data_IF_366816089881
#
_entry.id   IF_366816089881
#
_cell.length_a   1.000
_cell.length_b   1.000
_cell.length_c   1.000
_cell.angle_alpha   90.00
_cell.angle_beta   90.00
_cell.angle_gamma   90.00
#
_symmetry.space_group_name_H-M   'P 1'
#
loop_
_entity.id
_entity.type
_entity.pdbx_description
1 polymer ?
#
# COMPACT_ATOMS: atom_id res chain seq x y z
N UNK A 1 13.77 9.66 16.48
CA UNK A 1 13.19 10.06 15.20
C UNK A 1 11.59 9.88 15.29
N UNK A 2 10.75 10.84 14.51
CA UNK A 2 9.10 10.73 15.05
C UNK A 2 9.24 10.26 13.53
N UNK A 3 8.97 8.61 13.31
CA UNK A 3 8.98 7.95 12.46
C UNK A 3 7.39 8.51 11.99
N UNK A 4 6.40 8.34 13.12
CA UNK A 4 4.93 8.63 12.81
C UNK A 4 4.63 10.59 12.37
N UNK A 5 5.59 11.34 12.63
CA UNK A 5 6.00 12.38 11.88
C UNK A 5 5.81 12.77 10.26
N UNK A 6 6.94 11.86 9.73
CA UNK A 6 6.78 11.60 8.54
C UNK A 6 5.39 10.89 8.28
N UNK A 7 4.36 10.00 8.27
CA UNK A 7 3.84 9.75 8.28
C UNK A 7 2.56 10.80 7.98
N UNK A 8 2.53 12.08 8.97
CA UNK A 8 1.35 12.52 9.29
C UNK A 8 1.72 13.74 8.09
N UNK A 9 2.84 13.99 7.98
CA UNK A 9 3.08 14.94 7.16
C UNK A 9 3.00 14.65 5.76
N UNK A 10 2.91 13.13 5.36
CA UNK A 10 2.47 12.53 4.23
C UNK A 10 1.08 12.62 4.00
N UNK A 11 0.37 12.73 5.24
CA UNK A 11 -1.07 12.54 5.07
C UNK A 11 -1.67 13.93 4.69
N UNK A 12 -1.06 14.82 5.61
CA UNK A 12 -1.21 16.28 5.62
C UNK A 12 -1.09 17.52 4.03
N UNK A 13 0.08 16.80 3.67
CA UNK A 13 0.57 17.64 1.98
C UNK A 13 0.93 16.67 1.64
N UNK A 14 0.23 15.87 0.57
CA UNK A 14 0.53 14.52 -0.75
C UNK A 14 1.27 15.56 -1.85
N UNK A 15 1.10 16.95 -2.14
CA UNK A 15 1.55 16.72 -3.37
C UNK A 15 3.41 17.48 -2.89
N UNK A 16 3.60 18.29 -1.84
CA UNK A 16 4.69 18.41 -1.32
C UNK A 16 5.29 17.21 -1.12
N UNK A 17 5.09 16.22 -0.39
CA UNK A 17 5.55 14.67 -0.42
C UNK A 17 5.92 13.90 -2.03
N UNK A 18 4.89 14.27 -2.45
CA UNK A 18 5.69 13.83 -3.97
C UNK A 18 6.47 14.46 -4.70
N UNK A 19 6.81 15.80 -4.63
CA UNK A 19 7.96 16.40 -4.89
C UNK A 19 9.06 16.19 -4.09
N UNK A 20 9.11 15.78 -2.77
CA UNK A 20 10.11 15.26 -1.94
C UNK A 20 10.71 13.90 -2.63
N UNK A 21 9.70 12.87 -3.11
CA UNK A 21 10.31 11.60 -3.57
C UNK A 21 10.64 12.23 -4.81
N UNK A 22 10.54 12.73 -5.65
CA UNK A 22 10.87 13.43 -6.67
C UNK A 22 11.96 13.72 -6.88
N UNK A 23 12.38 14.50 -6.14
CA UNK A 23 13.65 15.16 -6.10
C UNK A 23 14.67 14.64 -5.20
N UNK A 24 14.45 13.20 -5.01
CA UNK A 24 15.22 11.98 -3.79
C UNK A 24 15.29 12.56 -2.33
N UNK A 25 14.40 13.51 -2.30
CA UNK A 25 14.99 14.42 -0.56
C UNK A 25 14.84 12.90 0.37
N UNK A 26 15.42 12.36 0.95
CA UNK A 26 15.64 11.91 2.64
C UNK A 26 15.11 10.52 2.21
N UNK A 27 14.87 9.61 0.98
CA UNK A 27 14.46 8.91 0.71
C UNK A 27 14.34 7.68 1.67
N UNK A 28 16.22 7.09 1.95
CA UNK A 28 16.07 6.13 3.06
C UNK A 28 15.31 6.02 4.36
N UNK A 29 15.35 7.72 4.83
CA UNK A 29 14.25 8.12 5.86
C UNK A 29 12.98 7.75 5.89
N UNK A 30 11.85 7.92 4.48
CA UNK A 30 10.95 7.73 4.28
C UNK A 30 10.77 6.52 4.29
N UNK A 31 11.59 5.52 3.52
CA UNK A 31 11.03 4.31 3.52
C UNK A 31 11.11 3.42 4.74
N UNK A 32 12.03 3.60 5.31
CA UNK A 32 11.66 3.04 7.00
C UNK A 32 10.71 3.72 7.58
N UNK A 33 10.65 5.22 7.62
CA UNK A 33 9.05 5.03 8.59
C UNK A 33 8.02 4.66 7.98
N UNK A 34 7.73 4.83 6.74
CA UNK A 34 6.46 4.50 5.54
C UNK A 34 6.38 2.79 6.18
N UNK A 35 7.35 2.37 5.80
CA UNK A 35 7.11 0.22 6.31
C UNK A 35 7.18 0.33 8.07
N UNK A 36 7.56 0.79 8.52
CA UNK A 36 7.44 0.96 10.26
C UNK A 36 5.92 0.65 10.52
N UNK A 37 5.35 2.21 10.09
CA UNK A 37 3.94 2.86 10.67
C UNK A 37 3.35 1.76 9.76
N UNK A 38 3.46 1.39 8.76
CA UNK A 38 2.17 0.71 8.08
C UNK A 38 2.37 -1.08 8.26
N UNK A 39 3.51 -1.39 8.47
CA UNK A 39 3.51 -2.85 9.07
C UNK A 39 2.81 -2.85 10.67
N UNK A 40 3.35 -1.84 11.61
CA UNK A 40 2.59 -1.46 12.57
C UNK A 40 0.79 -1.91 12.34
N UNK A 41 0.31 -0.63 11.71
CA UNK A 41 -1.28 -0.32 11.35
C UNK A 41 -1.89 -1.91 10.92
N UNK A 42 -1.39 -2.28 9.44
CA UNK A 42 -1.71 -3.67 8.80
C UNK A 42 -1.91 -4.68 10.43
N UNK A 43 -0.69 -5.08 11.14
CA UNK A 43 -0.45 -5.60 12.12
C UNK A 43 -1.53 -5.33 13.08
N UNK A 44 -1.58 -4.59 13.92
CA UNK A 44 -3.01 -3.87 14.35
C UNK A 44 -4.57 -4.33 13.74
N UNK A 45 -4.93 -4.13 12.52
CA UNK A 45 -5.53 -4.53 11.64
C UNK A 45 -5.88 -5.76 11.32
N UNK A 46 -5.01 -6.72 11.57
CA UNK A 46 -4.82 -8.25 10.77
C UNK A 46 -5.46 -8.90 12.32
N UNK A 47 -4.98 -8.86 13.45
CA UNK A 47 -4.93 -8.65 14.82
C UNK A 47 -6.35 -9.17 14.75
N UNK A 48 -7.38 -7.74 14.82
CA UNK A 48 -8.86 -7.75 14.02
C UNK A 48 -9.47 -8.89 13.78
N UNK A 49 -8.87 -9.09 12.35
CA UNK A 49 -9.56 -10.20 11.49
C UNK A 49 -9.28 -11.62 12.32
N UNK A 50 -8.14 -11.65 12.58
CA UNK A 50 -7.47 -13.13 13.47
C UNK A 50 -8.57 -13.25 14.52
N UNK A 51 -8.78 -12.52 15.23
CA UNK A 51 -10.18 -12.60 16.60
C UNK A 51 -10.74 -13.51 16.60
N UNK A 52 -10.95 -14.17 15.69
CA UNK A 52 -12.53 -15.21 15.14
C UNK A 52 -11.91 -16.51 15.93
N UNK A 53 -11.07 -16.78 15.96
CA UNK A 53 -10.84 -18.29 15.95
C UNK A 53 -9.87 -18.27 16.39
N UNK A 54 -9.06 -18.17 17.59
CA UNK A 54 -8.07 -17.93 18.74
C UNK A 54 -6.66 -17.27 18.55
N UNK A 55 -5.96 -17.25 20.20
CA UNK A 55 -4.74 -16.28 20.23
C UNK A 55 -4.17 -16.55 18.64
N UNK A 56 -3.83 -17.83 18.36
CA UNK A 56 -2.95 -18.23 17.24
C UNK A 56 -3.34 -17.79 16.10
N UNK A 57 -4.25 -17.65 16.20
CA UNK A 57 -4.96 -17.36 14.39
C UNK A 57 -4.73 -15.67 14.50
N UNK A 58 -4.74 -14.60 15.69
CA UNK A 58 -4.95 -13.33 16.11
C UNK A 58 -3.25 -13.06 15.57
N UNK A 59 -2.42 -13.83 15.84
CA UNK A 59 -1.27 -13.98 16.14
C UNK A 59 -0.56 -14.19 14.35
N UNK A 60 -1.16 -15.24 13.87
CA UNK A 60 -0.50 -15.35 12.58
C UNK A 60 -1.56 -13.86 11.56
N UNK A 61 -2.93 -13.79 11.96
CA UNK A 61 -3.11 -12.66 10.55
C UNK A 61 -2.53 -11.55 10.95
N UNK A 62 -2.26 -11.17 12.11
CA UNK A 62 -1.18 -9.85 12.56
C UNK A 62 -0.16 -9.77 11.87
N UNK A 63 0.97 -11.03 11.72
CA UNK A 63 1.95 -10.95 10.68
C UNK A 63 1.75 -11.30 9.15
N UNK A 64 0.60 -11.77 8.82
CA UNK A 64 0.54 -12.35 7.59
C UNK A 64 0.26 -11.15 6.59
N UNK A 65 -0.97 -10.25 7.38
CA UNK A 65 -1.37 -8.89 6.61
C UNK A 65 -0.09 -7.89 6.34
N UNK A 66 0.75 -7.90 7.26
CA UNK A 66 1.77 -7.08 6.98
C UNK A 66 2.70 -7.57 5.84
N UNK A 67 3.07 -8.95 5.77
CA UNK A 67 3.78 -9.39 4.81
C UNK A 67 3.32 -9.77 3.39
N UNK A 68 2.07 -9.68 3.34
CA UNK A 68 1.14 -9.83 2.18
C UNK A 68 1.69 -8.44 1.54
N UNK A 69 1.26 -6.98 1.83
CA UNK A 69 1.40 -5.92 1.35
C UNK A 69 3.37 -5.92 1.29
N UNK A 70 4.33 -6.46 1.85
CA UNK A 70 5.74 -6.06 1.78
C UNK A 70 6.09 -7.24 0.35
N UNK A 71 5.36 -8.44 0.40
CA UNK A 71 5.77 -9.98 -0.64
C UNK A 71 5.62 -8.92 -1.92
N UNK A 72 3.99 -8.68 -1.81
CA UNK A 72 3.37 -8.46 -3.41
C UNK A 72 4.65 -6.98 -3.82
N UNK A 73 5.12 -6.52 -3.07
CA UNK A 73 5.62 -4.98 -3.52
C UNK A 73 6.95 -5.64 -4.01
N UNK A 74 7.59 -6.20 -3.35
CA UNK A 74 9.09 -7.21 -3.71
C UNK A 74 8.90 -7.80 -5.13
N UNK A 75 7.55 -8.20 -5.09
CA UNK A 75 7.54 -9.13 -6.57
C UNK A 75 6.91 -8.11 -7.26
N UNK A 76 6.47 -7.60 -7.44
CA UNK A 76 6.06 -6.92 -8.70
C UNK A 76 6.63 -5.32 -8.82
N UNK A 77 7.77 -4.75 -8.02
CA UNK A 77 8.59 -3.42 -7.87
C UNK A 77 9.39 -3.71 -9.34
N UNK A 78 10.20 -5.00 -8.91
CA UNK A 78 11.14 -4.70 -10.49
C UNK A 78 10.83 -5.15 -11.88
N UNK A 79 9.42 -5.40 -12.07
CA UNK A 79 8.63 -5.56 -13.15
C UNK A 79 8.52 -4.45 -13.80
N UNK A 80 7.92 -3.31 -12.80
CA UNK A 80 8.01 -1.43 -12.96
C UNK A 80 8.61 -1.19 -13.25
N UNK A 81 9.94 -1.31 -12.41
CA UNK A 81 11.10 -0.45 -12.69
C UNK A 81 11.62 -0.75 -14.10
N UNK A 82 12.25 -2.10 -14.32
CA UNK A 82 12.36 -2.17 -15.81
C UNK A 82 11.74 -2.11 -16.97
N UNK A 83 10.11 -2.36 -16.71
CA UNK A 83 9.67 -1.83 -18.05
C UNK A 83 9.59 -0.36 -18.01
N UNK A 84 9.50 0.56 -16.99
CA UNK A 84 9.64 2.10 -16.60
C UNK A 84 11.16 2.45 -17.71
N UNK A 85 12.07 1.84 -16.93
CA UNK A 85 13.51 2.18 -17.67
C UNK A 85 13.52 2.02 -19.08
N UNK A 86 12.90 0.99 -19.83
CA UNK A 86 13.03 0.32 -21.16
C UNK A 86 11.74 1.45 -21.38
N UNK A 87 10.88 1.96 -21.10
CA UNK A 87 10.37 3.32 -21.90
C UNK A 87 10.78 4.55 -21.82
N UNK A 88 12.34 5.20 -21.40
CA UNK A 88 13.33 5.88 -21.02
C UNK A 88 13.07 6.73 -19.72
N UNK A 89 12.87 5.79 -18.27
CA UNK A 89 12.31 6.34 -17.68
C UNK A 89 13.80 6.78 -16.83
N UNK A 90 14.27 8.16 -16.46
CA UNK A 90 15.17 8.42 -15.80
C UNK A 90 14.71 8.70 -14.35
N UNK A 91 14.46 7.34 -13.57
CA UNK A 91 14.20 7.06 -12.05
C UNK A 91 14.83 6.37 -11.35
N UNK A 92 15.01 6.55 -10.01
CA UNK A 92 15.93 5.50 -9.21
C UNK A 92 14.49 4.64 -8.92
N UNK A 93 15.39 3.20 -8.63
CA UNK A 93 14.88 2.46 -7.64
C UNK A 93 14.13 2.66 -6.74
N UNK A 94 14.42 3.84 -5.56
CA UNK A 94 13.78 4.34 -4.39
C UNK A 94 12.82 4.84 -4.75
N UNK A 95 12.66 5.89 -5.69
CA UNK A 95 11.51 6.69 -5.86
C UNK A 95 10.15 5.34 -6.38
N UNK A 96 10.54 4.76 -6.57
CA UNK A 96 9.56 3.71 -6.99
C UNK A 96 8.89 3.04 -5.95
N UNK A 97 10.06 2.76 -5.16
CA UNK A 97 9.54 1.82 -3.43
C UNK A 97 8.95 2.69 -2.94
N UNK A 98 9.43 4.15 -2.64
CA UNK A 98 8.89 5.10 -1.79
C UNK A 98 7.91 5.14 -2.35
N UNK A 99 7.34 5.10 -3.71
CA UNK A 99 6.19 5.82 -3.65
C UNK A 99 5.26 4.62 -3.48
N UNK A 100 5.24 3.33 -3.89
CA UNK A 100 4.64 2.15 -3.60
C UNK A 100 4.56 2.00 -2.01
N UNK A 101 5.86 2.12 -1.17
CA UNK A 101 5.54 2.37 0.58
C UNK A 101 4.05 3.32 0.82
N UNK A 102 4.49 4.48 0.26
CA UNK A 102 3.77 5.54 0.68
C UNK A 102 2.29 4.99 0.48
N UNK A 103 2.17 4.78 -0.87
CA UNK A 103 0.34 4.11 -1.45
C UNK A 103 -0.03 2.65 -0.32
N UNK A 104 1.20 2.25 0.20
CA UNK A 104 0.85 0.98 0.75
C UNK A 104 0.53 1.53 2.32
N UNK A 105 1.30 2.64 2.78
CA UNK A 105 0.91 3.41 3.93
C UNK A 105 -0.13 4.10 4.15
N UNK A 106 -1.06 4.55 3.37
CA UNK A 106 -1.91 4.90 2.92
C UNK A 106 -3.38 3.69 2.90
N UNK A 107 -3.20 2.88 2.45
CA UNK A 107 -4.27 1.55 2.76
C UNK A 107 -4.12 1.67 3.84
N UNK A 108 -2.36 1.15 4.94
CA UNK A 108 -2.95 0.97 6.81
C UNK A 108 -3.20 2.01 7.07
N UNK A 109 -3.27 3.33 7.31
CA UNK A 109 -4.08 3.99 7.91
C UNK A 109 -5.63 4.24 7.81
N UNK A 110 -5.71 4.10 6.55
CA UNK A 110 -7.44 3.71 6.19
C UNK A 110 -8.04 2.35 6.60
N UNK A 111 -7.17 1.23 7.07
CA UNK A 111 -7.59 0.35 7.74
C UNK A 111 -7.55 0.01 9.31
N UNK A 112 -6.70 0.74 9.73
CA UNK A 112 -6.47 1.59 10.89
C UNK A 112 -7.95 2.41 11.54
N UNK A 113 -8.40 3.16 10.31
CA UNK A 113 -9.29 4.05 10.74
C UNK A 113 -10.56 3.25 10.55
N UNK A 114 -10.76 2.12 9.79
CA UNK A 114 -12.04 1.09 9.71
C UNK A 114 -11.72 0.29 10.92
N UNK A 115 -11.20 -0.11 11.75
CA UNK A 115 -10.95 -1.13 12.99
C UNK A 115 -11.37 -0.79 14.19
N UNK A 116 -12.26 0.21 14.36
CA UNK A 116 -12.83 0.29 15.46
C UNK A 116 -14.43 0.18 15.11
N UNK A 117 -14.75 0.41 13.75
CA UNK A 117 -16.04 -0.10 12.91
C UNK A 117 -15.91 -1.84 12.87
N UNK A 118 -15.12 -2.22 12.79
CA UNK A 118 -14.82 -3.93 12.07
C UNK A 118 -14.63 -4.43 13.64
N UNK A 119 -14.57 -3.67 14.48
CA UNK A 119 -14.71 -4.64 15.42
C UNK A 119 -15.89 -4.26 16.38
N UNK A 120 -16.61 -3.42 16.64
CA UNK A 120 -17.95 -2.96 16.33
C UNK A 120 -19.12 -4.06 16.01
N UNK A 121 -18.90 -4.45 14.69
CA UNK A 121 -19.33 -5.23 14.08
C UNK A 121 -19.16 -6.67 14.67
N UNK A 122 -18.08 -6.87 14.85
CA UNK A 122 -17.20 -8.29 15.21
C UNK A 122 -17.94 -8.47 16.39
N UNK A 123 -18.20 -7.74 18.14
CA UNK A 123 -18.93 -7.37 18.91
C UNK A 123 -20.60 -7.86 18.53
N UNK A 124 -20.89 -7.08 18.34
CA UNK A 124 -22.48 -7.31 17.26
C UNK A 124 -23.12 -8.40 16.60
N UNK A 125 -22.46 -8.63 16.01
CA UNK A 125 -22.70 -9.72 15.47
C UNK A 125 -21.70 -11.22 14.86
N UNK A 126 -22.42 -12.23 15.57
CA UNK A 126 -22.00 -13.75 15.40
C UNK A 126 -21.75 -14.07 14.27
N UNK A 127 -21.71 -13.65 13.22
CA UNK A 127 -22.03 -14.32 11.76
C UNK A 127 -20.77 -13.97 11.12
N UNK A 128 -20.27 -15.26 10.70
CA UNK A 128 -18.72 -15.30 9.97
C UNK A 128 -19.25 -14.95 8.79
N UNK A 129 -19.84 -15.18 8.08
CA UNK A 129 -19.99 -15.05 6.29
C UNK A 129 -20.31 -12.72 6.15
N UNK A 130 -21.34 -12.29 7.33
CA UNK A 130 -21.19 -11.07 7.01
C UNK A 130 -19.75 -10.62 7.71
N UNK A 131 -18.85 -11.00 8.71
CA UNK A 131 -17.47 -10.53 8.86
C UNK A 131 -16.43 -10.59 7.67
N UNK A 132 -16.81 -11.60 7.41
CA UNK A 132 -15.93 -11.76 5.93
C UNK A 132 -16.09 -10.70 4.97
N UNK A 133 -17.67 -10.41 4.67
CA UNK A 133 -17.64 -9.94 3.74
C UNK A 133 -17.82 -8.21 3.89
N UNK A 134 -17.72 -7.72 4.99
CA UNK A 134 -17.81 -6.68 5.38
C UNK A 134 -15.79 -6.18 5.70
N UNK A 135 -15.25 -7.16 5.65
CA UNK A 135 -13.78 -6.83 5.69
C UNK A 135 -13.59 -7.04 3.89
N UNK A 136 -14.13 -7.49 3.10
CA UNK A 136 -13.59 -7.62 1.63
C UNK A 136 -14.50 -6.41 1.13
N UNK A 137 -15.77 -6.01 1.54
CA UNK A 137 -15.51 -4.55 1.23
C UNK A 137 -14.68 -3.44 1.60
N UNK A 138 -14.15 -3.62 2.92
CA UNK A 138 -13.31 -2.32 3.83
C UNK A 138 -11.82 -2.69 2.68
N UNK A 139 -11.17 -3.84 2.26
CA UNK A 139 -10.27 -4.12 1.92
C UNK A 139 -9.99 -3.44 0.41
N UNK A 140 -11.71 -4.04 -0.42
CA UNK A 140 -11.84 -2.92 -1.66
C UNK A 140 -11.89 -1.91 -1.97
N UNK A 141 -12.16 -1.15 -0.55
CA UNK A 141 -12.58 0.63 -0.22
C UNK A 141 -10.82 1.17 -0.22
N UNK A 142 -10.10 0.72 0.59
CA UNK A 142 -8.80 1.21 0.56
C UNK A 142 -7.74 0.84 -0.55
N UNK A 143 -8.40 -0.33 -0.85
CA UNK A 143 -7.01 -0.69 -2.26
C UNK A 143 -7.37 0.15 -3.49
N UNK A 144 -8.55 0.05 -3.59
CA UNK A 144 -8.96 1.21 -4.70
C UNK A 144 -7.92 2.64 -4.78
N UNK A 145 -8.52 3.16 -3.15
CA UNK A 145 -8.02 4.38 -3.26
C UNK A 145 -6.36 4.38 -3.08
N UNK A 146 -5.70 3.20 -2.00
CA UNK A 146 -4.05 3.13 -2.99
C UNK A 146 -3.46 2.87 -3.90
N UNK A 147 -4.42 2.26 -4.96
CA UNK A 147 -4.03 2.25 -6.16
C UNK A 147 -4.27 3.58 -6.85
N UNK A 148 -5.38 3.98 -6.60
CA UNK A 148 -5.80 5.81 -6.74
C UNK A 148 -4.53 6.77 -6.90
N UNK A 149 -4.41 6.61 -5.79
CA UNK A 149 -3.19 7.32 -4.79
C UNK A 149 -1.48 7.07 -5.65
N UNK A 150 -1.16 5.49 -5.91
CA UNK A 150 0.01 5.38 -7.14
C UNK A 150 -0.51 5.83 -8.12
N UNK A 151 -1.17 5.44 -8.69
CA UNK A 151 -1.54 5.91 -10.14
C UNK A 151 -1.03 7.17 -10.49
N UNK A 152 -2.24 8.33 -9.44
CA UNK A 152 -1.58 9.56 -9.65
C UNK A 152 -0.52 10.13 -9.31
N UNK A 153 0.40 9.57 -8.55
CA UNK A 153 2.12 9.70 -8.21
C UNK A 153 2.62 9.53 -9.28
N UNK A 154 2.52 8.14 -9.88
CA UNK A 154 2.49 7.92 -11.07
C UNK A 154 2.72 9.11 -12.36
N UNK A 155 1.50 9.62 -12.52
CA UNK A 155 0.64 10.64 -13.84
C UNK A 155 2.33 11.74 -12.89
N UNK A 156 2.33 12.10 -11.80
CA UNK A 156 2.84 13.88 -11.35
C UNK A 156 4.48 13.43 -11.68
N UNK A 157 4.62 12.15 -11.86
CA UNK A 157 6.62 12.10 -12.03
C UNK A 157 6.28 11.79 -13.66
N UNK A 158 5.44 11.65 -14.58
CA UNK A 158 5.44 11.53 -15.94
C UNK A 158 5.06 12.69 -16.20
N UNK A 159 4.05 13.79 -15.85
CA UNK A 159 4.32 15.54 -16.11
C UNK A 159 5.32 15.88 -15.73
N UNK A 160 6.13 15.59 -14.82
CA UNK A 160 7.52 16.67 -14.78
C UNK A 160 8.58 16.20 -15.63
N UNK A 161 8.65 15.08 -16.24
CA UNK A 161 9.69 14.47 -17.17
C UNK A 161 9.49 15.41 -18.35
N UNK A 162 10.51 16.05 -19.15
CA UNK A 162 10.62 16.88 -20.25
C UNK A 162 10.13 15.68 -21.64
N UNK A 163 10.32 14.86 -21.53
CA UNK A 163 9.90 14.01 -22.77
C UNK A 163 8.50 13.21 -22.56
N UNK A 164 7.21 12.93 -22.87
CA UNK A 164 6.21 12.60 -22.87
C UNK A 164 6.59 11.29 -23.94
N UNK A 165 6.78 10.54 -23.63
CA UNK A 165 6.78 9.31 -24.33
C UNK A 165 5.39 8.12 -24.18
N UNK A 166 4.89 8.63 -25.39
CA UNK A 166 3.39 7.70 -25.46
C UNK A 166 3.75 6.08 -24.98
N UNK A 167 2.74 5.56 -24.16
CA UNK A 167 2.26 4.30 -23.95
C UNK A 167 2.75 3.69 -22.03
N UNK A 168 3.73 5.08 -21.55
CA UNK A 168 3.78 4.67 -20.01
C UNK A 168 2.99 4.84 -19.11
N UNK A 169 1.36 5.01 -20.11
CA UNK A 169 0.47 5.13 -18.87
C UNK A 169 -0.33 3.92 -19.09
N UNK A 170 0.06 3.56 -19.96
CA UNK A 170 -0.68 2.09 -20.63
C UNK A 170 0.10 1.04 -19.71
N UNK A 171 1.74 0.85 -19.84
CA UNK A 171 2.40 0.08 -18.91
C UNK A 171 1.88 0.36 -17.43
N UNK A 172 1.65 1.20 -16.66
CA UNK A 172 1.48 1.73 -15.56
C UNK A 172 0.40 1.11 -15.02
N UNK A 173 -0.80 0.88 -15.94
CA UNK A 173 -2.42 0.50 -16.03
C UNK A 173 -2.05 -1.34 -16.22
N UNK A 174 -1.22 -1.42 -17.26
CA UNK A 174 -1.30 -3.00 -16.94
C UNK A 174 -0.59 -3.95 -16.06
N UNK A 175 0.32 -2.92 -15.42
CA UNK A 175 1.44 -3.27 -14.21
C UNK A 175 0.07 -3.02 -12.98
N UNK A 176 -0.50 -2.39 -13.02
CA UNK A 176 -2.09 -2.20 -12.25
C UNK A 176 -2.72 -3.26 -11.91
N UNK A 177 -3.04 -3.58 -13.27
CA UNK A 177 -4.26 -5.11 -13.32
C UNK A 177 -2.82 -6.46 -12.70
N UNK A 178 -1.81 -6.46 -13.36
CA UNK A 178 -0.75 -7.26 -12.64
C UNK A 178 -0.67 -7.48 -11.08
N UNK A 179 -0.25 -5.79 -10.60
CA UNK A 179 -0.53 -5.98 -8.77
C UNK A 179 -1.38 -6.26 -8.47
N UNK A 180 -2.65 -6.13 -8.92
CA UNK A 180 -4.17 -6.50 -8.11
C UNK A 180 -4.50 -8.42 -8.02
N UNK A 181 -3.76 -9.04 -9.64
CA UNK A 181 -3.79 -10.20 -9.83
C UNK A 181 -3.09 -10.85 -9.03
N UNK A 182 -1.33 -10.54 -8.53
CA UNK A 182 -0.52 -10.96 -7.89
C UNK A 182 -1.21 -10.83 -6.06
N UNK A 183 -1.98 -9.89 -6.09
CA UNK A 183 -1.79 -9.24 -4.43
C UNK A 183 -3.36 -10.17 -4.24
N UNK A 184 -4.31 -10.20 -5.29
CA UNK A 184 -5.37 -11.43 -5.19
C UNK A 184 -5.24 -13.04 -4.91
N UNK A 185 -3.95 -13.41 -5.22
CA UNK A 185 -3.25 -14.57 -5.19
C UNK A 185 -2.74 -14.59 -3.76
N UNK A 186 -1.60 -13.61 -3.88
CA UNK A 186 -1.10 -13.58 -2.07
C UNK A 186 -2.07 -13.63 -0.86
N UNK A 187 -2.83 -13.00 -1.46
CA UNK A 187 -4.28 -13.01 -0.17
C UNK A 187 -4.99 -14.59 0.04
N UNK A 188 -5.04 -15.67 -0.82
CA UNK A 188 -5.17 -16.50 -1.42
C UNK A 188 -4.21 -17.68 -0.10
N UNK A 189 -3.20 -17.33 -0.86
CA UNK A 189 -1.89 -18.59 -0.47
C UNK A 189 -1.28 -18.25 0.80
N UNK A 190 -1.18 -17.21 0.99
CA UNK A 190 -0.92 -16.86 2.70
C UNK A 190 -2.08 -17.18 3.68
#
# INVERSE_FOLDING_TARGET
MNHFAILMSFLRDREKFLEDIYKEIRLEKKIVSLLLCSSVFFAIYGAIIGSSSGLLQIIASAIKLPALYLITVIICLPALYFFEVILGANRSFGQYLTLLLASMAMISVMLLGFAPISLFFRLSINDYQFFKLLNVVIFTITGILGVSFFYRGMLFFNNQDSEKTKGRTDVIKAWLILYGFVGSQMGWTL
#
